data_IF_159541479196
#
_entry.id   IF_159541479196
#
_cell.length_a   1.000
_cell.length_b   1.000
_cell.length_c   1.000
_cell.angle_alpha   90.00
_cell.angle_beta   90.00
_cell.angle_gamma   90.00
#
_symmetry.space_group_name_H-M   'P 1'
#
loop_
_entity.id
_entity.type
_entity.pdbx_description
1 polymer ?
#
# COMPACT_ATOMS: atom_id res chain seq x y z
N UNK A 1 -14.46 -6.00 11.46
CA UNK A 1 -14.17 -4.58 10.82
C UNK A 1 -14.13 -4.21 9.42
N UNK A 2 -14.63 -3.83 8.33
CA UNK A 2 -14.25 -4.05 7.33
C UNK A 2 -13.62 -3.09 6.70
N UNK A 3 -12.05 -3.10 6.81
CA UNK A 3 -11.13 -1.72 6.78
C UNK A 3 -10.43 -2.38 4.90
N UNK A 4 -11.18 -2.39 4.03
CA UNK A 4 -10.90 -1.86 2.72
C UNK A 4 -10.48 -0.01 2.06
N UNK A 5 -9.13 0.30 2.14
CA UNK A 5 -9.23 1.80 1.39
C UNK A 5 -9.89 2.16 0.54
N UNK A 6 -10.71 1.05 -0.28
CA UNK A 6 -11.83 0.92 -1.40
C UNK A 6 -12.83 1.11 -0.78
N UNK A 7 -14.23 1.69 -0.82
CA UNK A 7 -15.02 2.12 -0.21
C UNK A 7 -16.22 0.94 -0.57
N UNK A 8 -16.00 0.02 -1.57
CA UNK A 8 -16.85 -1.10 -2.01
C UNK A 8 -16.29 -1.93 -2.07
N UNK A 9 -17.12 -3.01 -1.40
CA UNK A 9 -16.68 -4.71 -1.61
C UNK A 9 -16.30 -5.47 -2.76
N UNK A 10 -15.33 -5.52 -3.47
CA UNK A 10 -14.82 -6.11 -4.80
C UNK A 10 -14.55 -8.03 -4.39
N UNK A 11 -15.07 -8.37 -5.53
CA UNK A 11 -14.46 -9.67 -5.38
C UNK A 11 -13.55 -10.42 -6.78
N UNK A 12 -12.16 -10.62 -6.57
CA UNK A 12 -11.45 -10.80 -7.43
C UNK A 12 -11.23 -12.27 -7.89
N UNK A 13 -10.91 -12.18 -8.92
CA UNK A 13 -10.82 -13.32 -9.63
C UNK A 13 -9.73 -14.51 -8.91
N UNK A 14 -8.28 -14.04 -9.15
CA UNK A 14 -7.44 -14.68 -8.25
C UNK A 14 -6.61 -13.08 -7.45
N UNK A 15 -5.61 -13.80 -6.57
CA UNK A 15 -4.53 -13.41 -6.26
C UNK A 15 -3.29 -14.44 -6.04
N UNK A 16 -2.09 -12.97 -6.00
CA UNK A 16 -0.94 -13.40 -5.84
C UNK A 16 -0.15 -12.96 -4.88
N UNK A 17 0.46 -13.69 -4.55
CA UNK A 17 1.42 -13.35 -3.43
C UNK A 17 3.05 -12.37 -3.83
N UNK A 18 3.34 -11.64 -3.61
CA UNK A 18 5.11 -11.74 -4.10
C UNK A 18 5.77 -11.00 -2.39
N UNK A 19 7.11 -11.44 -2.23
CA UNK A 19 7.88 -10.96 -1.43
C UNK A 19 9.13 -10.87 -1.60
N UNK A 20 9.66 -9.65 -1.36
CA UNK A 20 10.92 -8.60 -2.13
C UNK A 20 11.31 -8.05 -1.08
N UNK A 21 12.69 -7.56 -1.09
CA UNK A 21 13.12 -6.35 -0.06
C UNK A 21 13.59 -5.37 -1.16
N UNK A 22 12.78 -3.90 -0.38
CA UNK A 22 13.28 -2.31 -0.79
C UNK A 22 14.27 -2.20 -0.27
N UNK A 23 14.89 -1.64 -1.03
CA UNK A 23 16.33 -0.83 -0.42
C UNK A 23 15.95 0.66 -0.56
N UNK A 24 15.52 1.02 0.86
CA UNK A 24 15.44 2.47 0.82
C UNK A 24 16.24 3.37 1.33
N UNK A 25 16.63 4.62 0.56
CA UNK A 25 17.80 5.31 0.41
C UNK A 25 17.60 6.66 2.20
N UNK A 26 16.56 6.67 2.82
CA UNK A 26 15.97 7.43 3.78
C UNK A 26 16.29 7.49 5.23
N UNK A 27 16.86 8.43 5.41
CA UNK A 27 17.72 8.37 6.91
C UNK A 27 17.34 8.06 8.56
N UNK A 28 15.58 7.58 8.31
CA UNK A 28 15.39 7.08 9.33
C UNK A 28 14.54 5.63 9.15
N UNK A 29 14.95 4.88 9.55
CA UNK A 29 14.54 3.01 9.59
C UNK A 29 15.60 2.33 8.65
N UNK A 30 15.39 1.32 8.74
CA UNK A 30 16.06 0.54 8.06
C UNK A 30 16.66 0.41 6.73
N UNK A 31 17.33 0.39 5.83
CA UNK A 31 18.42 0.13 5.15
C UNK A 31 17.48 -0.40 4.04
N UNK A 32 16.90 -1.46 4.37
CA UNK A 32 16.72 -3.09 3.59
C UNK A 32 14.92 -3.20 4.29
N UNK A 33 13.96 -2.82 3.34
CA UNK A 33 12.81 -3.20 4.30
C UNK A 33 12.00 -4.11 3.37
N UNK A 34 11.95 -5.56 4.27
CA UNK A 34 11.23 -6.84 3.53
C UNK A 34 10.01 -5.94 3.24
N UNK A 35 9.34 -6.09 2.05
CA UNK A 35 7.48 -5.81 1.52
C UNK A 35 7.11 -7.44 1.53
N UNK A 36 5.64 -7.27 1.28
CA UNK A 36 4.50 -8.32 1.29
C UNK A 36 3.96 -7.76 0.30
N UNK A 37 3.63 -7.61 -0.89
CA UNK A 37 2.89 -7.17 -1.60
C UNK A 37 1.53 -8.41 -1.86
N UNK A 38 0.30 -8.08 -1.62
CA UNK A 38 -0.83 -9.16 -2.49
C UNK A 38 -1.40 -8.05 -3.88
N UNK A 39 -1.31 -9.21 -4.54
CA UNK A 39 -1.66 -8.72 -5.87
C UNK A 39 -2.97 -9.67 -6.42
N UNK A 40 -4.01 -8.88 -6.70
CA UNK A 40 -5.36 -9.12 -6.99
C UNK A 40 -6.14 -8.85 -7.97
N UNK A 41 -6.65 -9.43 -9.13
CA UNK A 41 -6.96 -9.09 -9.71
C UNK A 41 -8.82 -9.63 -9.98
N UNK A 42 -9.32 -8.73 -11.26
CA UNK A 42 -10.62 -9.00 -12.07
C UNK A 42 -10.15 -8.32 -13.38
N UNK A 43 -10.27 -9.64 -14.38
CA UNK A 43 -10.30 -9.24 -15.91
C UNK A 43 -12.09 -9.60 -16.27
N UNK A 44 -12.44 -8.64 -17.40
CA UNK A 44 -13.10 -8.72 -17.92
C UNK A 44 -12.77 -8.41 -19.93
N UNK A 45 -12.43 -9.69 -20.59
CA UNK A 45 -12.20 -10.05 -21.75
C UNK A 45 -12.21 -9.24 -22.55
N UNK A 46 -11.89 -8.12 -23.61
CA UNK A 46 -11.78 -7.21 -24.23
C UNK A 46 -12.07 -5.61 -23.76
N UNK A 47 -12.48 -5.64 -22.66
CA UNK A 47 -13.17 -4.51 -21.78
C UNK A 47 -11.90 -4.04 -20.75
N UNK A 48 -11.82 -4.96 -19.80
CA UNK A 48 -11.02 -4.23 -18.57
C UNK A 48 -10.41 -4.82 -17.73
N UNK A 49 -9.24 -5.01 -17.54
CA UNK A 49 -7.95 -5.41 -16.10
C UNK A 49 -8.02 -4.55 -15.15
N UNK A 50 -7.98 -5.13 -13.88
CA UNK A 50 -8.26 -4.50 -12.56
C UNK A 50 -7.23 -5.10 -12.30
N UNK A 51 -6.58 -4.18 -11.69
CA UNK A 51 -5.18 -4.88 -10.50
C UNK A 51 -5.52 -4.34 -9.16
N UNK A 52 -5.54 -4.91 -8.53
CA UNK A 52 -5.23 -3.79 -6.59
C UNK A 52 -4.07 -5.01 -5.99
N UNK A 53 -3.37 -4.15 -5.63
CA UNK A 53 -2.03 -4.11 -4.65
C UNK A 53 -1.96 -3.52 -3.63
N UNK A 54 -2.06 -4.78 -2.66
CA UNK A 54 -1.77 -4.30 -1.09
C UNK A 54 -0.30 -4.71 -0.66
N UNK A 55 0.49 -3.68 -0.58
CA UNK A 55 1.41 -3.59 0.34
C UNK A 55 1.67 -3.55 1.68
N UNK A 56 2.59 -4.41 2.67
CA UNK A 56 2.38 -4.83 3.87
C UNK A 56 4.34 -4.33 4.00
N UNK A 57 4.65 -3.77 4.71
CA UNK A 57 6.53 -3.66 5.13
C UNK A 57 6.41 -4.36 6.69
N UNK A 58 7.53 -5.05 6.90
CA UNK A 58 7.56 -5.18 8.59
C UNK A 58 8.63 -4.75 9.39
N UNK A 59 9.08 -4.22 8.68
CA UNK A 59 10.34 -3.67 9.16
C UNK A 59 10.45 -2.11 9.16
N UNK A 60 9.68 -1.31 8.29
CA UNK A 60 9.71 0.34 8.90
C UNK A 60 9.34 0.70 10.17
N UNK A 61 9.28 1.46 10.48
CA UNK A 61 9.03 2.16 12.20
C UNK A 61 7.27 2.65 11.32
N UNK A 62 6.37 2.31 12.50
CA UNK A 62 5.01 2.21 12.21
C UNK A 62 4.11 1.26 11.43
N UNK A 63 5.07 0.31 10.87
CA UNK A 63 4.54 -0.71 9.72
C UNK A 63 3.25 -1.09 9.68
N UNK A 64 2.84 -1.05 11.13
CA UNK A 64 1.98 -2.15 11.44
C UNK A 64 1.05 -1.09 10.62
N UNK A 65 0.79 0.05 11.45
CA UNK A 65 -0.11 1.36 11.35
C UNK A 65 -0.32 1.66 10.09
N UNK A 66 -0.10 1.65 9.02
CA UNK A 66 -0.27 1.89 7.36
C UNK A 66 -0.26 0.90 6.36
N UNK A 67 -1.03 0.82 6.30
CA UNK A 67 -1.21 -0.63 4.38
C UNK A 67 -1.11 0.53 3.67
N UNK A 68 -0.22 0.49 2.34
CA UNK A 68 -0.47 0.93 0.97
C UNK A 68 -1.27 0.12 0.08
N UNK A 69 -2.52 0.76 -0.78
CA UNK A 69 -3.02 0.17 -1.63
C UNK A 69 -2.87 1.00 -2.92
N UNK A 70 -2.36 0.02 -3.71
CA UNK A 70 -2.20 0.80 -5.47
C UNK A 70 -3.55 -0.21 -6.05
N UNK A 71 -3.73 0.67 -6.88
CA UNK A 71 -4.99 0.27 -8.11
C UNK A 71 -4.22 0.33 -9.13
N UNK A 72 -4.19 -0.15 -10.51
CA UNK A 72 -4.58 -0.08 -11.77
C UNK A 72 -5.57 -0.61 -12.28
N UNK A 73 -5.78 0.05 -13.23
CA UNK A 73 -7.07 -0.46 -14.37
C UNK A 73 -6.64 -0.06 -15.89
N UNK A 74 -6.34 -0.98 -16.29
CA UNK A 74 -6.54 -0.56 -17.63
C UNK A 74 -8.14 -1.35 -18.68
N UNK A 75 -7.90 -0.22 -19.39
CA UNK A 75 -9.50 0.06 -20.24
C UNK A 75 -8.61 -0.40 -21.50
N UNK A 76 -9.29 -1.60 -22.04
CA UNK A 76 -8.90 -1.41 -23.90
C UNK A 76 -9.50 -0.28 -24.76
N UNK A 77 -8.64 0.10 -25.65
CA UNK A 77 -8.87 1.08 -26.45
C UNK A 77 -10.64 0.70 -27.05
N UNK A 78 -11.51 1.49 -27.74
CA UNK A 78 -12.44 1.33 -28.56
C UNK A 78 -11.89 1.32 -29.70
N UNK A 79 -10.91 2.09 -30.39
CA UNK A 79 -10.42 2.25 -31.45
C UNK A 79 -9.49 1.53 -31.62
N UNK A 80 -8.73 0.64 -31.28
CA UNK A 80 -7.27 -0.17 -31.38
C UNK A 80 -7.67 -1.49 -30.62
N UNK A 81 -7.46 -2.66 -31.18
CA UNK A 81 -7.59 -3.68 -30.57
C UNK A 81 -6.05 -4.15 -30.09
N UNK A 82 -5.29 -3.18 -29.89
CA UNK A 82 -3.18 -3.46 -29.78
C UNK A 82 -3.26 -2.55 -28.32
N UNK A 83 -4.39 -2.10 -27.78
CA UNK A 83 -3.65 -0.46 -26.86
C UNK A 83 -4.93 -0.54 -26.12
N UNK A 84 -4.62 -0.14 -24.69
CA UNK A 84 -4.98 -0.15 -23.46
C UNK A 84 -4.56 1.27 -23.18
N UNK A 85 -5.73 2.14 -22.39
CA UNK A 85 -5.13 2.99 -21.18
C UNK A 85 -5.31 2.82 -19.72
N UNK A 86 -4.01 3.45 -19.09
CA UNK A 86 -3.70 2.88 -17.86
C UNK A 86 -4.48 4.32 -16.97
N UNK A 87 -5.19 3.84 -15.78
CA UNK A 87 -5.27 4.64 -15.01
C UNK A 87 -4.78 4.08 -13.70
N UNK A 88 -3.96 4.81 -12.80
CA UNK A 88 -3.36 4.30 -11.55
C UNK A 88 -4.04 5.38 -10.49
N UNK A 89 -4.27 4.44 -9.23
CA UNK A 89 -5.33 5.16 -7.98
C UNK A 89 -4.10 4.99 -7.11
N UNK A 90 -4.04 5.22 -5.99
CA UNK A 90 -2.86 4.87 -4.32
C UNK A 90 -3.87 5.85 -3.45
N UNK A 91 -4.04 4.63 -2.19
CA UNK A 91 -4.71 5.00 -1.20
C UNK A 91 -3.69 4.74 -0.67
N UNK A 92 -3.68 5.40 0.56
CA UNK A 92 -3.18 4.96 1.96
C UNK A 92 -4.29 4.77 3.18
N UNK A 93 -4.30 4.01 3.40
CA UNK A 93 -4.43 3.90 5.07
C UNK A 93 -3.36 4.45 6.46
N UNK A 94 -4.18 5.09 6.90
CA UNK A 94 -2.86 5.31 8.21
C UNK A 94 -4.08 6.10 8.95
N UNK A 95 -3.89 5.03 10.51
CA UNK A 95 -4.58 5.47 11.97
C UNK A 95 -3.79 6.50 12.20
N UNK A 96 -4.35 8.23 11.58
CA UNK A 96 -3.89 9.80 12.32
C UNK A 96 -3.67 9.57 13.52
N UNK A 97 -4.87 9.32 14.19
CA UNK A 97 -4.64 9.33 15.69
C UNK A 97 -3.86 8.10 16.58
N UNK A 98 -3.74 7.32 15.77
CA UNK A 98 -2.42 6.31 16.72
C UNK A 98 -1.39 7.02 16.15
N UNK A 99 -0.34 7.47 15.16
CA UNK A 99 0.08 7.91 14.86
C UNK A 99 0.87 9.19 15.49
N UNK A 100 -0.28 10.47 15.77
CA UNK A 100 -0.10 11.41 16.74
C UNK A 100 -0.04 10.98 18.18
N UNK A 101 -0.53 9.92 18.71
CA UNK A 101 0.19 9.17 19.82
C UNK A 101 1.23 8.81 19.91
N UNK A 102 1.53 8.09 19.49
CA UNK A 102 3.20 7.85 19.37
C UNK A 102 4.41 8.71 19.07
N UNK A 103 4.04 9.58 18.03
CA UNK A 103 4.58 10.67 18.30
C UNK A 103 5.30 11.78 19.31
N UNK A 104 4.21 12.03 20.11
CA UNK A 104 4.14 12.65 21.10
C UNK A 104 5.22 11.56 21.95
N UNK A 105 4.35 10.04 22.41
CA UNK A 105 5.34 8.83 22.82
C UNK A 105 7.03 8.97 22.77
N UNK A 106 7.21 9.40 21.72
CA UNK A 106 8.73 9.36 21.13
C UNK A 106 9.40 10.65 21.76
N UNK A 107 8.86 11.58 21.38
CA UNK A 107 9.54 13.28 21.92
C UNK A 107 9.33 12.68 23.25
N UNK A 108 8.49 12.41 23.94
CA UNK A 108 8.39 12.65 25.84
C UNK A 108 9.64 11.44 26.18
N UNK A 109 10.13 10.01 25.24
CA UNK A 109 11.20 9.51 25.88
C UNK A 109 12.60 9.81 25.29
N UNK A 110 12.61 10.77 23.76
CA UNK A 110 13.49 11.75 24.11
C UNK A 110 14.17 12.75 25.17
N UNK A 111 13.53 12.98 25.51
CA UNK A 111 12.92 14.31 26.22
C UNK A 111 13.42 13.57 27.96
N UNK A 112 12.63 12.84 28.40
CA UNK A 112 13.06 11.81 29.49
C UNK A 112 14.71 11.24 29.37
N UNK A 113 15.16 10.61 28.26
CA UNK A 113 16.44 10.03 28.17
C UNK A 113 17.72 11.33 27.81
N UNK A 114 17.52 12.44 27.55
CA UNK A 114 18.18 14.02 27.32
C UNK A 114 17.59 14.83 28.15
N UNK A 115 17.43 14.80 29.85
CA UNK A 115 16.70 15.86 30.42
C UNK A 115 17.93 16.64 30.66
N UNK A 116 17.14 18.43 29.85
CA UNK A 116 18.02 19.43 29.93
C UNK A 116 18.41 20.04 31.86
#
# INVERSE_FOLDING_TARGET
MAYTAFSRPETFQSERRVTFVHNKKNFIGPSAIPTTQIYRYTYTPGQRLVVSVTSSVHDAPFCYYFRAESRWVFDASLSSAHECSLIEGFAKSESKSVMLKWVKQAIDAYNSAHPS
#
